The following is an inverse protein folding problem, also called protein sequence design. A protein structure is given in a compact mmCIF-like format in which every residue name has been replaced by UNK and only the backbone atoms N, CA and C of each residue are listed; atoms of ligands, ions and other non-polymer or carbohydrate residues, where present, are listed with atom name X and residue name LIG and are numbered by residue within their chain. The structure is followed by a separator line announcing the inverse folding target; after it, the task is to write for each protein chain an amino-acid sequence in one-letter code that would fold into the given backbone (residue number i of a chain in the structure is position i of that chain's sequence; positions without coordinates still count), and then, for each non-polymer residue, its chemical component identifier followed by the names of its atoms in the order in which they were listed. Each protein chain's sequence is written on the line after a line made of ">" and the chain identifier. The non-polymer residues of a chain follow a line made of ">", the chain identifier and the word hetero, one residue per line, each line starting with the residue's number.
data_IF_760484941170
#
_entry.id   IF_760484941170
#
_cell.length_a   1.000
_cell.length_b   1.000
_cell.length_c   1.000
_cell.angle_alpha   90.00
_cell.angle_beta   90.00
_cell.angle_gamma   90.00
#
_symmetry.space_group_name_H-M   'P 1'
#
loop_
_entity.id
_entity.type
_entity.pdbx_description
1 polymer ?
#
# COMPACT_ATOMS: atom_id res chain seq x y z
N UNK A 1 56.73 9.99 -17.49
CA UNK A 1 56.33 11.42 -16.64
C UNK A 1 55.20 11.02 -16.59
N UNK A 2 55.01 11.01 -15.25
CA UNK A 2 53.87 11.03 -14.43
C UNK A 2 52.75 12.85 -14.23
N UNK A 3 51.50 12.91 -15.10
CA UNK A 3 50.92 13.87 -15.29
C UNK A 3 50.05 14.24 -13.90
N UNK A 4 50.55 15.07 -12.85
CA UNK A 4 50.27 15.78 -11.67
C UNK A 4 48.79 16.39 -12.16
N UNK A 5 47.66 16.16 -11.51
CA UNK A 5 46.50 16.68 -11.68
C UNK A 5 46.61 17.91 -10.97
N UNK A 6 46.09 19.13 -11.40
CA UNK A 6 46.00 20.38 -11.22
C UNK A 6 45.53 20.45 -9.74
N UNK A 7 45.26 21.54 -8.70
CA UNK A 7 44.50 21.58 -7.87
C UNK A 7 43.12 22.45 -8.22
N UNK A 8 43.77 22.91 -9.23
CA UNK A 8 42.55 24.32 -10.14
C UNK A 8 41.23 23.17 -10.66
N UNK A 9 41.94 22.25 -11.57
CA UNK A 9 41.13 20.89 -12.06
C UNK A 9 40.35 20.21 -11.45
N UNK A 10 40.67 19.65 -9.85
CA UNK A 10 40.53 19.07 -8.83
C UNK A 10 38.63 20.04 -8.16
N UNK A 11 39.61 21.09 -8.21
CA UNK A 11 38.06 22.57 -7.43
C UNK A 11 37.15 22.87 -8.38
N UNK A 12 37.07 23.11 -9.41
CA UNK A 12 36.45 23.30 -10.30
C UNK A 12 35.49 22.21 -10.97
N UNK A 13 36.18 20.47 -10.49
CA UNK A 13 34.77 19.22 -10.38
C UNK A 13 34.10 19.16 -9.37
N UNK A 14 34.72 19.53 -7.97
CA UNK A 14 34.26 19.80 -6.94
C UNK A 14 33.37 20.41 -6.58
N UNK A 15 33.55 21.79 -7.34
CA UNK A 15 32.09 23.02 -7.56
C UNK A 15 31.29 22.24 -7.98
N UNK A 16 31.36 21.72 -9.45
CA UNK A 16 30.27 21.29 -9.72
C UNK A 16 29.31 20.52 -9.77
N UNK A 17 30.03 19.22 -9.23
CA UNK A 17 29.64 18.30 -8.34
C UNK A 17 28.27 18.33 -7.30
N UNK A 18 28.86 20.02 -6.31
CA UNK A 18 28.32 20.10 -5.35
C UNK A 18 26.80 21.14 -6.15
N UNK A 19 27.10 21.56 -6.82
CA UNK A 19 25.90 22.67 -7.61
C UNK A 19 24.89 21.56 -8.35
N UNK A 20 25.51 20.21 -8.68
CA UNK A 20 24.12 19.16 -9.05
C UNK A 20 23.87 18.43 -7.73
N UNK A 21 24.41 18.44 -6.90
CA UNK A 21 24.02 17.89 -5.97
C UNK A 21 22.96 18.65 -4.96
N UNK A 22 23.17 20.05 -4.82
CA UNK A 22 22.16 20.77 -4.45
C UNK A 22 20.66 20.60 -5.19
N UNK A 23 20.83 20.27 -6.49
CA UNK A 23 19.68 20.48 -7.03
C UNK A 23 18.71 18.93 -6.79
N UNK A 24 19.32 18.37 -7.08
CA UNK A 24 19.17 16.47 -7.03
C UNK A 24 18.50 16.03 -5.60
N UNK A 25 19.03 16.86 -4.99
CA UNK A 25 18.60 15.98 -3.47
C UNK A 25 17.54 16.85 -3.01
N UNK A 26 16.45 17.39 -2.99
CA UNK A 26 15.43 18.11 -2.89
C UNK A 26 14.72 16.92 -3.65
N UNK A 27 14.73 17.47 -5.26
CA UNK A 27 13.74 16.85 -6.25
C UNK A 27 13.78 15.94 -5.72
N UNK A 28 14.88 14.17 -5.53
CA UNK A 28 14.55 13.19 -5.47
C UNK A 28 13.76 12.89 -3.79
N UNK A 29 14.19 13.90 -2.97
CA UNK A 29 12.85 13.49 -1.73
C UNK A 29 11.58 13.83 -2.14
N UNK A 30 11.37 14.52 -3.29
CA UNK A 30 9.85 15.12 -3.18
C UNK A 30 9.29 14.02 -4.20
N UNK A 31 10.03 13.70 -5.10
CA UNK A 31 9.30 12.31 -6.28
C UNK A 31 9.22 11.17 -5.36
N UNK A 32 10.16 10.30 -4.24
CA UNK A 32 9.77 9.80 -3.84
C UNK A 32 8.49 10.22 -3.02
N UNK A 33 8.33 11.17 -1.99
CA UNK A 33 7.28 11.31 -1.34
C UNK A 33 5.99 11.01 -2.20
N UNK A 34 5.88 11.57 -3.44
CA UNK A 34 4.48 11.53 -4.37
C UNK A 34 4.60 10.37 -4.91
N UNK A 35 5.40 9.34 -5.11
CA UNK A 35 5.35 7.58 -5.30
C UNK A 35 4.82 7.23 -4.16
N UNK A 36 5.27 7.10 -2.73
CA UNK A 36 4.55 6.85 -1.49
C UNK A 36 3.11 6.96 -1.68
N UNK A 37 2.96 8.19 -1.82
CA UNK A 37 1.38 8.93 -1.57
C UNK A 37 0.67 8.02 -2.85
N UNK A 38 1.55 8.16 -4.09
CA UNK A 38 0.52 7.24 -5.43
C UNK A 38 0.02 5.74 -5.03
N UNK A 39 1.18 4.70 -4.56
CA UNK A 39 1.43 3.73 -3.40
C UNK A 39 -0.07 3.29 -2.54
N UNK A 40 0.20 4.54 -1.70
CA UNK A 40 -1.22 4.66 -0.44
C UNK A 40 -2.67 4.69 -1.15
N UNK A 41 -2.33 5.75 -2.20
CA UNK A 41 -3.88 5.72 -3.21
C UNK A 41 -4.23 4.62 -3.92
N UNK A 42 -3.53 3.72 -4.05
CA UNK A 42 -3.59 2.45 -4.81
C UNK A 42 -3.63 1.38 -4.32
N UNK A 43 -3.33 1.30 -2.77
CA UNK A 43 -3.75 0.56 -2.02
C UNK A 43 -5.00 0.43 -1.94
N UNK A 44 -5.73 2.05 -1.05
CA UNK A 44 -6.47 2.18 -0.80
C UNK A 44 -7.84 1.73 -2.01
N UNK A 45 -7.49 2.24 -3.21
CA UNK A 45 -8.54 1.92 -4.35
C UNK A 45 -8.62 0.45 -4.47
N UNK A 46 -7.58 -0.17 -4.41
CA UNK A 46 -7.81 -1.72 -4.08
C UNK A 46 -8.81 -2.29 -2.97
N UNK A 47 -8.40 -1.98 -1.84
CA UNK A 47 -9.18 -2.01 -0.47
C UNK A 47 -10.54 -1.51 -0.57
N UNK A 48 -10.86 -0.76 -1.58
CA UNK A 48 -11.88 -0.13 -1.01
C UNK A 48 -12.84 -1.22 -2.53
N UNK A 49 -12.19 -1.88 -3.54
CA UNK A 49 -12.94 -2.76 -4.81
C UNK A 49 -13.24 -4.16 -3.96
N UNK A 50 -11.90 -4.48 -2.97
CA UNK A 50 -12.38 -5.64 -2.50
C UNK A 50 -13.57 -5.79 -1.51
N UNK A 51 -13.89 -4.08 -0.69
CA UNK A 51 -15.09 -4.30 0.24
C UNK A 51 -16.46 -3.76 -0.62
N UNK A 52 -16.29 -3.76 -2.26
CA UNK A 52 -17.67 -3.49 -2.92
C UNK A 52 -17.65 -4.94 -3.46
N UNK A 53 -16.80 -5.92 -3.85
CA UNK A 53 -16.68 -6.90 -3.90
C UNK A 53 -17.57 -8.44 -2.84
N UNK A 54 -16.54 -8.19 -1.71
CA UNK A 54 -17.27 -8.80 -0.70
C UNK A 54 -18.65 -8.73 -0.09
N UNK A 55 -18.95 -7.21 -0.12
CA UNK A 55 -20.67 -6.76 0.03
C UNK A 55 -21.25 -7.44 -1.05
N UNK A 56 -21.20 -7.53 -2.63
CA UNK A 56 -21.93 -8.36 -3.50
C UNK A 56 -21.71 -9.54 -3.19
N UNK A 57 -21.02 -10.26 -2.55
CA UNK A 57 -20.95 -11.83 -2.55
C UNK A 57 -21.79 -11.95 -1.08
N UNK A 58 -22.26 -11.15 0.12
CA UNK A 58 -22.58 -11.35 1.25
C UNK A 58 -23.69 -10.37 1.25
N UNK A 59 -24.76 -10.95 0.42
CA UNK A 59 -25.92 -10.01 0.71
C UNK A 59 -26.03 -8.65 0.99
N UNK A 60 -24.89 -7.36 0.54
CA UNK A 60 -24.95 -6.51 0.26
C UNK A 60 -24.60 -5.66 2.12
N UNK A 61 -23.77 -6.73 2.66
CA UNK A 61 -23.25 -6.91 4.05
C UNK A 61 -21.96 -6.41 4.04
N UNK A 62 -21.36 -5.77 4.02
CA UNK A 62 -19.50 -5.09 3.73
C UNK A 62 -18.71 -5.96 5.52
N UNK A 63 -17.53 -6.02 4.87
CA UNK A 63 -16.90 -7.05 6.23
C UNK A 63 -16.91 -6.19 7.19
N UNK A 64 -16.03 -6.51 8.51
CA UNK A 64 -16.42 -6.05 9.61
C UNK A 64 -17.48 -6.75 10.54
N UNK A 65 -18.77 -6.78 9.84
CA UNK A 65 -19.64 -7.25 10.57
C UNK A 65 -19.74 -8.50 11.29
N UNK A 66 -20.00 -8.98 12.57
CA UNK A 66 -20.09 -10.32 13.13
C UNK A 66 -20.76 -11.19 12.16
N UNK A 67 -21.11 -12.20 11.59
CA UNK A 67 -22.18 -13.52 10.90
C UNK A 67 -22.79 -12.65 10.39
N UNK A 68 -22.47 -11.42 9.26
CA UNK A 68 -23.22 -10.65 8.67
C UNK A 68 -24.17 -9.84 9.49
N UNK A 69 -24.17 -10.05 10.75
CA UNK A 69 -25.59 -8.97 11.58
C UNK A 69 -24.72 -7.74 11.27
N UNK A 70 -25.78 -6.96 10.47
CA UNK A 70 -25.78 -5.37 10.01
C UNK A 70 -26.23 -4.83 11.37
N UNK A 71 -26.90 -5.56 12.05
CA UNK A 71 -27.41 -4.77 13.62
C UNK A 71 -26.50 -4.65 14.65
N UNK A 72 -24.86 -5.20 14.55
CA UNK A 72 -23.84 -5.31 15.52
C UNK A 72 -22.83 -4.26 14.93
N UNK A 73 -22.22 -3.77 15.74
CA UNK A 73 -21.07 -3.02 15.24
C UNK A 73 -19.72 -3.91 14.77
N UNK A 74 -19.21 -3.08 13.32
CA UNK A 74 -18.17 -3.83 13.13
C UNK A 74 -16.99 -3.22 13.79
N UNK A 75 -16.39 -4.67 13.78
CA UNK A 75 -15.02 -4.65 14.52
C UNK A 75 -13.68 -4.86 13.53
N UNK A 76 -12.66 -4.64 13.61
CA UNK A 76 -11.57 -4.96 12.93
C UNK A 76 -10.88 -5.90 13.36
N UNK A 77 -11.26 -7.10 14.03
CA UNK A 77 -10.63 -8.45 14.33
C UNK A 77 -11.35 -8.94 12.98
N UNK A 78 -12.53 -8.67 13.42
CA UNK A 78 -13.70 -9.36 12.35
C UNK A 78 -13.46 -8.93 10.69
N UNK A 79 -13.45 -7.65 10.32
CA UNK A 79 -12.58 -6.89 9.05
C UNK A 79 -11.78 -8.05 8.61
N UNK A 80 -10.57 -8.34 9.41
CA UNK A 80 -9.79 -8.19 8.80
C UNK A 80 -9.79 -10.11 8.87
N UNK A 81 -10.13 -10.77 9.44
CA UNK A 81 -10.65 -12.25 9.31
C UNK A 81 -11.44 -12.35 7.77
N UNK A 82 -12.38 -11.57 7.52
CA UNK A 82 -13.19 -12.05 6.12
C UNK A 82 -12.74 -11.34 5.25
N UNK A 83 -11.73 -10.45 5.06
CA UNK A 83 -10.69 -10.46 4.42
C UNK A 83 -9.63 -11.10 4.14
N UNK A 84 -9.13 -11.72 4.72
CA UNK A 84 -8.18 -12.76 4.73
C UNK A 84 -8.32 -13.92 4.95
N UNK A 85 -9.25 -14.37 5.18
CA UNK A 85 -9.68 -15.81 5.32
C UNK A 85 -11.11 -16.26 4.52
N UNK A 86 -10.87 -17.91 4.18
CA UNK A 86 -12.22 -17.94 3.57
C UNK A 86 -13.74 -17.62 4.46
N UNK A 87 -14.78 -17.61 3.83
CA UNK A 87 -16.20 -16.81 4.31
C UNK A 87 -17.37 -17.80 3.37
N UNK A 88 -18.45 -17.71 4.01
CA UNK A 88 -19.54 -18.34 3.69
C UNK A 88 -20.49 -16.95 3.04
N UNK A 89 -22.04 -17.33 2.67
CA UNK A 89 -22.45 -16.49 2.50
C UNK A 89 -23.24 -15.41 3.18
N UNK A 90 -23.50 -15.86 4.83
CA UNK A 90 -23.54 -15.22 5.88
C UNK A 90 -22.34 -14.56 6.61
N UNK A 91 -21.18 -14.11 6.03
CA UNK A 91 -19.91 -13.65 6.42
C UNK A 91 -19.11 -13.94 7.84
N UNK A 92 -19.15 -15.26 7.83
CA UNK A 92 -18.81 -16.04 8.63
C UNK A 92 -17.05 -16.81 8.22
N UNK A 93 -16.41 -16.50 9.02
CA UNK A 93 -14.92 -17.20 8.77
C UNK A 93 -14.25 -18.31 8.77
N UNK A 94 -13.57 -18.94 8.11
CA UNK A 94 -13.06 -20.01 8.33
C UNK A 94 -11.55 -20.37 7.29
N UNK A 95 -10.58 -21.48 8.00
CA UNK A 95 -9.78 -21.59 7.66
C UNK A 95 -10.15 -21.52 5.77
N UNK A 96 -8.91 -21.74 4.99
CA UNK A 96 -9.29 -21.82 3.33
C UNK A 96 -9.60 -23.23 3.20
N UNK A 97 -10.56 -23.59 2.36
CA UNK A 97 -11.28 -25.20 1.77
C UNK A 97 -11.98 -25.85 3.06
N UNK A 98 -12.42 -25.14 4.15
CA UNK A 98 -13.24 -25.75 4.72
C UNK A 98 -14.19 -25.51 4.09
N UNK A 99 -15.69 -27.15 3.91
CA UNK A 99 -16.46 -26.98 2.68
C UNK A 99 -17.71 -25.84 3.18
N UNK A 100 -18.19 -25.61 2.40
CA UNK A 100 -19.03 -24.35 3.10
C UNK A 100 -18.79 -22.90 3.11
N UNK A 101 -17.36 -23.05 2.81
CA UNK A 101 -16.74 -21.62 2.57
C UNK A 101 -16.46 -20.88 1.19
N UNK A 102 -17.12 -21.04 0.70
CA UNK A 102 -16.52 -20.51 -1.03
C UNK A 102 -15.83 -19.43 -1.03
N UNK A 103 -16.43 -18.47 -0.73
CA UNK A 103 -15.73 -17.33 -0.40
C UNK A 103 -14.78 -16.40 -0.14
#
# INVERSE_FOLDING_TARGET
>A
MKRAFTLVEVLIVVAILGILAAIVVPQFRSHSQEANEAAAKDNLRILRQQIGLYAAQHSDVPPGYPDGDSSANPTSPIFFSQMLKATNITGQYADPGTPGYSF
#
